data_IF_302145750698
#
_entry.id   IF_302145750698
#
_cell.length_a   1.000
_cell.length_b   1.000
_cell.length_c   1.000
_cell.angle_alpha   90.00
_cell.angle_beta   90.00
_cell.angle_gamma   90.00
#
_symmetry.space_group_name_H-M   'P 1'
#
loop_
_entity.id
_entity.type
_entity.pdbx_description
1 polymer ?
#
# COMPACT_ATOMS: atom_id res chain seq x y z
N UNK A 1 -2.56 -12.51 -18.76
CA UNK A 1 -3.77 -11.73 -18.22
C UNK A 1 -3.57 -9.96 -18.50
N UNK A 2 -4.45 -9.62 -19.18
CA UNK A 2 -4.83 -8.08 -19.80
C UNK A 2 -4.35 -7.25 -19.03
N UNK A 3 -3.06 -5.90 -19.02
CA UNK A 3 -2.88 -4.82 -17.93
C UNK A 3 -3.84 -3.97 -16.70
N UNK A 4 -4.85 -4.19 -17.80
CA UNK A 4 -5.78 -3.16 -16.94
C UNK A 4 -6.69 -4.43 -15.46
N UNK A 5 -6.64 -5.72 -16.47
CA UNK A 5 -7.40 -6.80 -15.35
C UNK A 5 -6.45 -7.09 -14.33
N UNK A 6 -4.73 -6.90 -14.64
CA UNK A 6 -3.92 -7.13 -13.18
C UNK A 6 -4.51 -5.97 -12.41
N UNK A 7 -4.25 -4.96 -12.76
CA UNK A 7 -4.56 -3.54 -11.91
C UNK A 7 -5.90 -3.54 -11.09
N UNK A 8 -6.90 -3.93 -11.78
CA UNK A 8 -8.30 -4.05 -10.83
C UNK A 8 -8.04 -5.18 -10.11
N UNK A 9 -7.30 -6.48 -10.28
CA UNK A 9 -7.69 -7.10 -9.03
C UNK A 9 -6.34 -6.93 -8.17
N UNK A 10 -5.26 -6.20 -8.37
CA UNK A 10 -4.71 -5.86 -7.45
C UNK A 10 -5.70 -4.83 -6.53
N UNK A 11 -5.99 -3.74 -6.81
CA UNK A 11 -7.10 -2.33 -6.60
C UNK A 11 -8.64 -3.72 -5.27
N UNK A 12 -8.50 -4.49 -5.94
CA UNK A 12 -9.45 -5.71 -5.44
C UNK A 12 -8.99 -6.08 -3.97
N UNK A 13 -7.59 -6.56 -4.31
CA UNK A 13 -6.84 -7.30 -3.06
C UNK A 13 -6.42 -6.40 -2.25
N UNK A 14 -6.08 -5.22 -2.29
CA UNK A 14 -5.46 -4.31 -1.79
C UNK A 14 -6.55 -3.77 -0.64
N UNK A 15 -7.77 -3.35 -0.86
CA UNK A 15 -8.89 -2.76 -0.29
C UNK A 15 -9.27 -4.16 0.33
N UNK A 16 -9.39 -5.39 -0.04
CA UNK A 16 -9.76 -6.23 0.64
C UNK A 16 -9.21 -6.45 1.80
N UNK A 17 -7.95 -6.29 2.05
CA UNK A 17 -6.89 -6.89 2.88
C UNK A 17 -7.43 -5.46 3.46
N UNK A 18 -7.31 -4.14 3.27
CA UNK A 18 -7.54 -3.08 4.34
C UNK A 18 -8.63 -3.30 5.02
N UNK A 19 -9.93 -3.78 4.82
CA UNK A 19 -11.07 -3.79 4.98
C UNK A 19 -11.44 -5.47 5.63
N UNK A 20 -10.68 -6.05 5.72
CA UNK A 20 -10.09 -7.28 5.98
C UNK A 20 -9.83 -6.97 7.24
N UNK A 21 -8.79 -6.33 7.56
CA UNK A 21 -8.08 -5.51 8.79
C UNK A 21 -8.96 -4.87 9.31
N UNK A 22 -9.33 -3.61 8.93
CA UNK A 22 -10.74 -2.90 9.79
C UNK A 22 -11.39 -3.93 10.68
N UNK A 23 -12.37 -4.70 9.57
CA UNK A 23 -13.22 -5.35 10.39
C UNK A 23 -12.78 -6.29 11.57
N UNK A 24 -11.78 -7.21 11.17
CA UNK A 24 -11.08 -7.64 12.33
C UNK A 24 -10.56 -7.62 13.13
N UNK A 25 -9.66 -6.12 13.47
CA UNK A 25 -9.06 -5.54 14.39
C UNK A 25 -10.46 -4.75 15.05
N UNK A 26 -11.51 -4.30 14.46
CA UNK A 26 -12.62 -3.60 15.68
C UNK A 26 -13.29 -5.08 16.16
N UNK A 27 -12.95 -6.12 16.14
CA UNK A 27 -13.66 -7.08 16.45
C UNK A 27 -12.78 -7.53 17.60
N UNK A 28 -11.29 -7.61 17.67
CA UNK A 28 -10.17 -7.66 18.43
C UNK A 28 -10.57 -6.47 20.05
N UNK A 29 -10.30 -7.24 20.61
CA UNK A 29 -9.99 -5.78 22.21
C UNK A 29 -8.11 -5.75 22.04
N UNK A 30 -7.69 -5.64 21.15
CA UNK A 30 -6.18 -4.98 20.82
C UNK A 30 -6.15 -3.47 20.86
N UNK A 31 -5.27 -3.31 22.21
CA UNK A 31 -5.23 -1.93 22.06
C UNK A 31 -4.13 -1.51 20.60
N UNK A 32 -3.66 -2.41 19.56
CA UNK A 32 -3.11 -1.97 18.74
C UNK A 32 -3.99 -2.18 17.69
N UNK A 33 -5.32 -1.95 17.72
CA UNK A 33 -6.16 -2.32 16.55
C UNK A 33 -5.97 -0.79 15.51
N UNK A 34 -5.52 0.51 15.70
CA UNK A 34 -5.54 1.87 15.14
C UNK A 34 -4.35 1.58 13.77
N UNK A 35 -3.32 0.51 14.92
CA UNK A 35 -1.93 0.42 13.88
C UNK A 35 -1.91 -0.77 13.41
N UNK A 36 -2.37 -2.06 13.66
CA UNK A 36 -2.61 -3.05 12.96
C UNK A 36 -3.39 -2.30 11.20
N UNK A 37 -4.36 -1.74 11.46
CA UNK A 37 -5.15 -1.29 10.11
C UNK A 37 -4.56 -0.84 9.40
N UNK A 38 -3.84 0.33 10.00
CA UNK A 38 -2.47 1.37 9.21
C UNK A 38 -1.49 0.63 8.62
N UNK A 39 -0.98 -0.20 9.34
CA UNK A 39 0.17 -0.98 8.65
C UNK A 39 -0.10 -2.10 7.74
N UNK A 40 -1.85 -2.68 7.96
CA UNK A 40 -2.49 -3.33 6.89
C UNK A 40 -2.56 -2.54 5.39
N UNK A 41 -2.96 -1.55 5.30
CA UNK A 41 -2.72 -0.58 3.82
C UNK A 41 -1.56 -0.19 3.55
N UNK A 42 -0.64 0.20 4.51
CA UNK A 42 0.91 0.68 4.27
C UNK A 42 1.56 -0.79 3.41
N UNK A 43 1.22 -2.23 4.27
CA UNK A 43 1.41 -3.21 3.24
C UNK A 43 0.94 -3.38 2.40
N UNK A 44 -0.35 -3.71 2.13
CA UNK A 44 -0.71 -3.40 0.67
C UNK A 44 -0.20 -2.67 0.00
N UNK A 45 -0.18 -1.24 -0.33
CA UNK A 45 0.43 -0.49 -1.28
C UNK A 45 2.11 -0.77 -1.32
N UNK A 46 2.44 -1.13 -0.05
CA UNK A 46 3.95 -1.77 -0.71
C UNK A 46 4.33 -2.59 -1.47
N UNK A 47 3.02 -3.40 -1.08
CA UNK A 47 2.92 -4.69 -2.48
C UNK A 47 2.83 -4.58 -3.29
N UNK A 48 1.19 -3.92 -3.63
CA UNK A 48 0.45 -4.30 -4.83
C UNK A 48 0.62 -2.67 -5.72
N UNK A 49 1.27 -1.75 -5.02
CA UNK A 49 1.29 -0.31 -5.71
C UNK A 49 2.03 -0.14 -6.70
N UNK A 50 3.04 -1.22 -7.08
CA UNK A 50 4.13 -1.24 -8.03
C UNK A 50 3.33 -2.18 -9.36
N UNK A 51 2.14 -2.29 -8.98
CA UNK A 51 0.77 -2.95 -10.18
C UNK A 51 -0.30 -2.04 -10.47
N UNK A 52 -0.69 -1.40 -9.49
CA UNK A 52 -2.45 -0.58 -9.79
C UNK A 52 -1.82 0.99 -9.45
N UNK A 53 -0.40 1.42 -8.65
CA UNK A 53 -0.58 2.83 -8.30
C UNK A 53 -0.93 2.41 -6.95
N UNK A 54 -1.61 1.37 -6.24
CA UNK A 54 -2.12 1.20 -4.99
C UNK A 54 -2.85 2.32 -4.16
N UNK A 55 -4.30 2.69 -4.65
CA UNK A 55 -4.89 3.56 -4.81
C UNK A 55 -5.97 3.04 -3.47
N UNK A 56 -6.21 2.14 -3.45
CA UNK A 56 -7.53 1.56 -2.96
C UNK A 56 -8.52 2.81 -2.14
N UNK A 57 -9.08 3.35 -2.85
CA UNK A 57 -9.72 4.42 -2.32
C UNK A 57 -10.39 5.34 -3.25
N UNK A 58 -12.11 5.19 -3.64
CA UNK A 58 -12.12 5.72 -4.41
C UNK A 58 -11.86 7.53 -4.65
N UNK A 59 -11.39 8.17 -3.66
CA UNK A 59 -10.81 9.30 -3.42
C UNK A 59 -9.57 9.70 -3.74
N UNK A 60 -8.65 8.80 -3.81
CA UNK A 60 -7.38 8.68 -4.58
C UNK A 60 -7.03 8.47 -5.61
N UNK A 61 -8.39 7.64 -6.24
CA UNK A 61 -8.71 7.32 -7.67
C UNK A 61 -9.26 8.43 -8.25
N UNK A 62 -10.15 9.36 -7.51
CA UNK A 62 -10.43 10.94 -8.46
C UNK A 62 -9.33 11.35 -7.98
N UNK A 63 -8.44 11.60 -7.24
CA UNK A 63 -7.28 12.18 -7.56
C UNK A 63 -6.42 12.23 -8.47
N UNK A 64 -6.37 11.06 -8.98
CA UNK A 64 -5.28 10.69 -9.77
C UNK A 64 -5.95 10.47 -11.55
N UNK A 65 -6.92 10.25 -11.43
CA UNK A 65 -8.13 11.14 -12.35
C UNK A 65 -8.21 12.46 -12.96
N UNK A 66 -8.11 13.26 -11.85
CA UNK A 66 -8.00 14.72 -12.06
C UNK A 66 -6.65 15.08 -12.75
N UNK A 67 -5.37 14.68 -12.05
CA UNK A 67 -4.09 14.37 -12.58
C UNK A 67 -4.37 14.41 -13.76
N UNK A 68 -4.81 13.55 -14.40
CA UNK A 68 -4.49 12.84 -15.90
C UNK A 68 -4.06 12.08 -15.60
N UNK A 69 -3.69 11.19 -14.61
CA UNK A 69 -2.78 9.89 -14.43
C UNK A 69 -3.67 8.61 -14.62
N UNK A 70 -4.99 8.44 -13.92
CA UNK A 70 -5.99 7.39 -14.56
C UNK A 70 -7.06 7.71 -15.67
N UNK A 71 -7.09 7.17 -16.61
CA UNK A 71 -8.32 7.24 -17.26
C UNK A 71 -9.66 7.17 -16.76
N UNK A 72 -10.51 7.36 -17.51
CA UNK A 72 -12.21 7.66 -17.08
C UNK A 72 -12.71 6.05 -16.50
N UNK A 73 -12.32 5.10 -17.74
CA UNK A 73 -12.69 4.02 -17.36
C UNK A 73 -12.03 2.73 -16.40
N UNK A 74 -10.56 3.28 -16.29
CA UNK A 74 -9.70 2.64 -15.24
C UNK A 74 -10.64 3.39 -14.20
N UNK A 75 -10.64 4.50 -13.46
CA UNK A 75 -11.46 5.71 -12.65
C UNK A 75 -12.72 4.38 -12.60
N UNK A 76 -13.54 3.89 -13.26
CA UNK A 76 -14.69 3.17 -13.25
C UNK A 76 -14.54 1.74 -12.41
N UNK A 77 -13.51 1.46 -13.20
CA UNK A 77 -13.26 -0.27 -13.11
C UNK A 77 -12.30 -0.09 -11.74
N UNK A 78 -11.67 0.47 -11.16
CA UNK A 78 -11.13 0.97 -9.52
C UNK A 78 -12.25 0.94 -8.66
N UNK A 79 -12.85 1.88 -8.93
CA UNK A 79 -14.07 2.21 -7.79
C UNK A 79 -14.83 0.50 -7.95
N UNK A 80 -15.05 0.32 -8.82
CA UNK A 80 -16.41 -1.04 -8.53
C UNK A 80 -15.23 -2.04 -8.20
N UNK A 81 -13.84 -2.41 -8.35
CA UNK A 81 -12.91 -3.49 -7.67
C UNK A 81 -13.01 -2.75 -6.15
N UNK A 82 -13.17 -1.65 -5.76
CA UNK A 82 -12.73 -1.50 -4.61
C UNK A 82 -14.00 -1.62 -3.33
N UNK A 83 -15.03 -1.24 -4.16
CA UNK A 83 -16.15 -1.13 -3.45
C UNK A 83 -16.80 -2.75 -3.67
N UNK A 84 -16.73 -3.66 -3.97
CA UNK A 84 -17.00 -4.75 -4.23
C UNK A 84 -15.73 -5.39 -3.49
N UNK A 85 -14.81 -4.97 -3.27
CA UNK A 85 -13.74 -5.26 -2.25
C UNK A 85 -13.73 -5.06 -0.99
N UNK A 86 -14.39 -4.07 -0.47
CA UNK A 86 -14.93 -3.58 0.90
C UNK A 86 -15.99 -4.87 1.49
N UNK A 87 -17.00 -4.72 0.57
CA UNK A 87 -17.85 -5.68 0.82
C UNK A 87 -17.52 -6.96 1.34
N UNK A 88 -16.63 -7.32 0.14
CA UNK A 88 -16.12 -9.01 0.90
C UNK A 88 -15.30 -8.97 1.85
N UNK A 89 -14.31 -7.93 1.95
CA UNK A 89 -13.50 -7.55 3.19
C UNK A 89 -13.92 -7.78 4.59
N UNK A 90 -14.73 -6.63 4.58
CA UNK A 90 -15.77 -6.57 5.57
C UNK A 90 -16.19 -8.19 6.66
N UNK A 91 -17.31 -8.50 5.59
CA UNK A 91 -17.66 -9.84 5.61
C UNK A 91 -16.20 -10.99 6.11
N UNK A 92 -15.66 -11.22 5.15
CA UNK A 92 -14.27 -12.07 5.85
C UNK A 92 -13.98 -11.53 7.22
N UNK A 93 -13.34 -10.47 7.36
CA UNK A 93 -12.98 -9.86 8.63
C UNK A 93 -13.83 -10.13 9.63
N UNK A 94 -15.60 -9.79 9.76
CA UNK A 94 -16.11 -10.88 10.73
C UNK A 94 -16.27 -11.84 11.11
N UNK A 95 -15.76 -12.91 10.17
CA UNK A 95 -16.12 -14.07 9.77
C UNK A 95 -14.85 -14.59 10.46
N UNK A 96 -14.06 -13.65 10.62
CA UNK A 96 -12.87 -14.59 11.36
C UNK A 96 -13.11 -14.74 12.93
N UNK A 97 -14.06 -13.72 13.58
CA UNK A 97 -14.36 -13.59 14.62
C UNK A 97 -16.04 -14.07 14.64
N UNK A 98 -16.42 -15.14 14.13
CA UNK A 98 -17.81 -15.48 13.86
C UNK A 98 -19.07 -14.80 13.67
N UNK A 99 -18.38 -13.21 13.60
CA UNK A 99 -19.46 -12.48 13.00
C UNK A 99 -20.10 -12.34 11.86
N UNK A 100 -21.38 -11.33 11.51
CA UNK A 100 -22.51 -11.62 11.08
C UNK A 100 -22.34 -10.17 10.13
N UNK A 101 -23.31 -9.75 9.08
CA UNK A 101 -22.84 -8.70 8.14
C UNK A 101 -24.33 -8.19 9.08
N UNK A 102 -24.09 -6.67 9.56
CA UNK A 102 -24.92 -6.09 10.23
C UNK A 102 -26.26 -5.84 8.94
N UNK A 103 -27.85 -5.81 9.29
CA UNK A 103 -28.58 -5.45 8.08
C UNK A 103 -28.22 -3.75 7.93
N UNK A 104 -28.68 -3.43 6.98
CA UNK A 104 -28.64 -2.16 6.28
C UNK A 104 -29.99 -1.22 6.86
N UNK A 105 -29.67 0.25 7.41
CA UNK A 105 -30.51 0.50 8.24
C UNK A 105 -30.26 2.10 7.95
N UNK A 106 -31.37 2.73 7.94
CA UNK A 106 -31.63 4.18 7.21
C UNK A 106 -31.20 5.03 8.96
N UNK A 107 -30.49 6.63 8.48
CA UNK A 107 -30.46 6.95 9.75
C UNK A 107 -30.16 8.42 9.21
N UNK A 108 -29.40 9.50 10.06
CA UNK A 108 -28.99 10.72 9.92
C UNK A 108 -27.54 11.21 9.52
N UNK A 109 -27.37 12.11 8.70
CA UNK A 109 -26.38 12.81 8.75
C UNK A 109 -25.74 12.87 10.00
N UNK A 110 -24.18 12.66 9.85
CA UNK A 110 -23.20 12.71 11.00
C UNK A 110 -23.05 13.79 11.04
N UNK A 111 -22.43 14.42 13.02
CA UNK A 111 -22.44 15.43 13.95
C UNK A 111 -20.93 16.05 12.66
N UNK A 112 -20.98 17.41 13.42
CA UNK A 112 -19.66 18.22 12.67
C UNK A 112 -18.37 17.70 13.26
N UNK A 113 -18.22 17.31 14.42
CA UNK A 113 -17.35 16.74 14.62
C UNK A 113 -16.60 15.48 13.47
N UNK A 114 -17.03 14.37 13.58
CA UNK A 114 -17.39 13.32 12.27
C UNK A 114 -17.16 13.88 10.86
N UNK A 115 -17.78 14.82 10.58
CA UNK A 115 -17.60 15.22 9.57
C UNK A 115 -16.29 16.06 9.30
N UNK A 116 -16.34 16.89 10.23
CA UNK A 116 -14.93 17.60 10.32
C UNK A 116 -13.66 17.00 10.20
N UNK A 117 -13.54 15.81 10.80
CA UNK A 117 -12.66 14.75 11.29
C UNK A 117 -12.40 14.12 9.86
N UNK A 118 -13.18 13.89 9.20
CA UNK A 118 -13.61 12.98 7.40
C UNK A 118 -12.84 13.72 7.18
N UNK A 119 -12.99 15.39 6.55
CA UNK A 119 -12.51 16.47 5.95
C UNK A 119 -11.06 15.87 6.31
N UNK A 120 -10.50 16.23 7.42
CA UNK A 120 -9.18 16.80 7.39
C UNK A 120 -8.33 15.53 7.02
N UNK A 121 -9.35 14.16 7.90
CA UNK A 121 -8.31 13.02 7.46
C UNK A 121 -8.02 12.68 5.53
N UNK A 122 -8.98 12.74 5.45
CA UNK A 122 -8.96 13.13 3.58
C UNK A 122 -8.21 13.68 3.04
N UNK A 123 -7.93 15.27 3.36
CA UNK A 123 -7.62 16.05 2.80
C UNK A 123 -5.83 15.94 3.11
N UNK A 124 -5.52 15.35 4.55
CA UNK A 124 -3.92 15.44 4.80
C UNK A 124 -3.64 14.08 4.11
N UNK A 125 -4.90 13.05 3.69
CA UNK A 125 -4.27 11.91 3.40
C UNK A 125 -3.92 11.79 1.66
N UNK A 126 -4.58 12.59 1.17
CA UNK A 126 -4.53 13.08 -1.03
C UNK A 126 -3.33 14.47 -0.43
N UNK A 127 -3.02 15.25 -0.32
CA UNK A 127 -2.27 16.22 0.04
C UNK A 127 -0.74 15.12 0.12
N UNK A 128 -0.61 14.60 1.36
CA UNK A 128 0.48 13.76 1.26
C UNK A 128 0.40 13.10 0.01
N UNK A 129 0.06 12.76 -0.42
CA UNK A 129 0.33 11.40 -2.08
C UNK A 129 0.35 12.46 -2.51
N UNK A 130 -0.55 13.49 -2.80
CA UNK A 130 0.02 14.39 -3.85
C UNK A 130 1.61 14.52 -4.21
N UNK A 131 2.03 15.59 -2.95
CA UNK A 131 3.25 15.72 -2.82
C UNK A 131 4.33 14.94 -2.69
N UNK A 132 4.39 13.91 -2.37
CA UNK A 132 5.39 12.71 -2.65
C UNK A 132 5.18 12.40 -4.28
N UNK A 133 4.17 12.12 -5.05
CA UNK A 133 4.02 11.87 -6.38
C UNK A 133 4.73 13.26 -6.52
N UNK A 134 4.66 14.61 -6.50
CA UNK A 134 5.04 15.47 -7.06
C UNK A 134 6.82 15.94 -6.77
N UNK A 135 7.06 15.65 -5.61
CA UNK A 135 8.47 15.45 -5.21
C UNK A 135 9.19 13.99 -6.06
N UNK A 136 8.49 13.49 -6.92
CA UNK A 136 9.23 11.90 -6.80
C UNK A 136 9.59 10.88 -6.31
N UNK A 137 9.01 10.96 -4.99
CA UNK A 137 8.96 10.40 -3.81
C UNK A 137 8.15 8.94 -3.73
N UNK A 138 7.35 8.99 -4.84
CA UNK A 138 6.67 7.96 -4.41
C UNK A 138 6.29 6.49 -4.02
N UNK A 139 8.31 6.32 -4.00
CA UNK A 139 8.55 4.81 -3.21
C UNK A 139 7.77 5.15 -1.31
N UNK A 140 8.16 6.39 -0.93
CA UNK A 140 7.55 6.58 0.45
C UNK A 140 5.55 7.06 0.87
N UNK A 141 5.03 6.34 -0.34
CA UNK A 141 3.59 6.60 -0.39
C UNK A 141 3.08 5.65 0.80
N UNK A 142 3.44 4.06 0.94
CA UNK A 142 3.59 3.02 1.54
C UNK A 142 3.41 3.09 3.17
N UNK A 143 4.80 4.02 3.64
CA UNK A 143 4.69 4.68 4.92
C UNK A 143 4.34 5.76 5.21
N UNK A 144 4.27 7.11 4.16
CA UNK A 144 3.52 7.66 4.64
C UNK A 144 1.91 7.56 5.15
N UNK A 145 1.33 6.88 4.09
CA UNK A 145 -0.10 6.71 4.23
C UNK A 145 -0.48 5.78 5.16
N UNK A 146 0.38 4.81 5.97
CA UNK A 146 0.34 3.94 7.27
C UNK A 146 0.28 4.82 8.00
N UNK A 147 1.58 6.01 8.18
CA UNK A 147 1.74 6.58 9.40
C UNK A 147 0.78 7.68 9.53
N UNK A 148 -0.04 8.35 8.46
CA UNK A 148 -1.09 9.24 9.00
C UNK A 148 -2.52 8.62 8.78
N UNK A 149 -2.47 7.51 8.49
CA UNK A 149 -3.91 6.88 8.46
C UNK A 149 -3.47 6.63 10.38
N UNK A 150 -2.66 6.24 10.97
CA UNK A 150 -2.94 5.44 12.16
C UNK A 150 -2.52 7.27 12.92
N UNK A 151 -1.96 8.06 12.95
CA UNK A 151 -1.67 9.36 13.55
C UNK A 151 -3.53 10.41 13.43
N UNK A 152 -4.00 10.34 12.61
CA UNK A 152 -5.48 10.58 11.71
C UNK A 152 -6.76 10.07 12.49
N UNK A 153 -6.47 8.42 12.47
CA UNK A 153 -7.50 7.90 13.20
C UNK A 153 -6.93 7.91 14.87
N UNK A 154 -6.01 8.44 15.25
CA UNK A 154 -6.16 8.57 16.42
C UNK A 154 -6.73 10.23 16.98
N UNK A 155 -6.60 10.94 16.03
CA UNK A 155 -7.17 12.44 16.35
C UNK A 155 -8.45 12.92 15.82
N UNK A 156 -9.24 11.82 15.21
CA UNK A 156 -10.55 11.91 14.82
C UNK A 156 -11.23 10.90 15.47
N UNK A 157 -13.06 10.68 15.33
CA UNK A 157 -13.86 10.30 15.58
C UNK A 157 -14.18 8.85 15.32
N UNK A 158 -14.15 8.82 14.22
CA UNK A 158 -14.05 7.67 12.86
C UNK A 158 -13.31 6.93 12.88
N UNK A 159 -12.10 7.17 13.53
CA UNK A 159 -10.67 6.02 13.06
C UNK A 159 -9.98 6.45 11.93
N UNK A 160 -10.31 8.20 11.33
CA UNK A 160 -9.98 8.49 9.97
C UNK A 160 -10.38 7.13 8.78
N UNK A 161 -11.66 7.30 8.46
CA UNK A 161 -12.09 6.33 7.00
C UNK A 161 -11.15 7.15 6.00
N UNK A 162 -11.01 8.00 5.61
CA UNK A 162 -10.86 8.91 4.95
C UNK A 162 -10.91 7.67 3.32
N UNK A 163 -11.48 7.13 3.16
CA UNK A 163 -12.41 6.26 2.00
C UNK A 163 -13.16 6.01 1.58
N UNK A 164 -14.03 6.47 0.36
CA UNK A 164 -15.01 6.22 0.36
C UNK A 164 -15.84 4.32 0.62
N UNK A 165 -14.63 3.68 -0.05
CA UNK A 165 -14.47 2.21 0.08
C UNK A 165 -14.62 1.82 1.33
N UNK A 166 -14.12 2.34 2.16
CA UNK A 166 -14.24 1.75 4.09
C UNK A 166 -15.55 2.62 4.45
N UNK A 167 -15.94 3.72 4.11
CA UNK A 167 -17.51 3.56 4.78
C UNK A 167 -18.66 3.21 3.80
N UNK A 168 -18.18 2.88 2.62
CA UNK A 168 -19.01 1.82 2.07
C UNK A 168 -19.55 0.53 2.70
N UNK A 169 -17.88 -0.37 2.99
CA UNK A 169 -18.27 -1.37 3.76
C UNK A 169 -18.67 -1.45 5.08
N UNK A 170 -18.22 -0.43 5.31
CA UNK A 170 -18.68 -0.24 7.50
C UNK A 170 -19.95 -0.35 7.34
N UNK A 171 -21.38 0.42 6.43
CA UNK A 171 -22.77 -0.40 6.18
C UNK A 171 -23.09 -1.49 6.84
N UNK A 172 -22.27 -2.60 6.18
CA UNK A 172 -22.25 -4.06 6.37
C UNK A 172 -21.42 -4.28 7.96
N UNK A 173 -21.07 -3.35 8.90
CA UNK A 173 -20.59 -3.49 9.98
C UNK A 173 -21.28 -2.64 10.93
N UNK A 174 -22.61 -2.27 10.94
CA UNK A 174 -23.54 -1.70 11.70
C UNK A 174 -23.65 0.38 11.22
N UNK A 175 -23.10 0.70 10.65
CA UNK A 175 -23.23 2.19 9.87
C UNK A 175 -24.06 2.44 9.25
N UNK A 176 -25.03 3.58 9.37
CA UNK A 176 -26.39 3.56 8.51
C UNK A 176 -25.99 4.56 7.52
N UNK A 177 -26.85 3.92 6.45
CA UNK A 177 -26.97 4.29 4.95
C UNK A 177 -26.47 5.97 5.14
N UNK A 178 -27.13 6.60 5.98
CA UNK A 178 -27.34 8.60 5.85
C UNK A 178 -25.81 8.62 6.83
N UNK A 179 -25.49 8.17 7.48
CA UNK A 179 -24.09 8.39 8.23
C UNK A 179 -23.04 8.55 7.17
N UNK A 180 -22.68 6.98 6.18
CA UNK A 180 -22.40 7.17 5.27
C UNK A 180 -22.38 8.10 4.07
N UNK A 181 -23.26 8.14 3.50
CA UNK A 181 -23.63 9.54 2.46
C UNK A 181 -22.71 10.85 3.16
N UNK A 182 -23.13 10.92 4.16
CA UNK A 182 -22.41 11.95 5.00
C UNK A 182 -21.18 11.92 5.25
N UNK A 183 -20.60 11.01 5.45
CA UNK A 183 -18.88 10.78 5.41
C UNK A 183 -18.48 10.66 4.48
N UNK A 184 -19.10 10.29 3.36
CA UNK A 184 -18.41 10.01 1.70
C UNK A 184 -18.47 11.78 1.08
N UNK A 185 -19.39 12.64 1.65
CA UNK A 185 -19.41 13.85 1.45
C UNK A 185 -18.09 14.73 2.11
N UNK A 186 -18.05 14.49 3.60
CA UNK A 186 -16.63 14.78 3.82
C UNK A 186 -15.84 14.50 3.45
N UNK A 187 -15.22 13.58 2.86
CA UNK A 187 -14.30 12.70 2.40
C UNK A 187 -13.73 13.57 0.67
N UNK A 188 -15.26 13.52 -0.10
CA UNK A 188 -14.87 14.54 -1.11
C UNK A 188 -14.45 16.18 -1.10
N UNK A 189 -15.24 16.41 0.14
CA UNK A 189 -14.81 18.22 0.47
C UNK A 189 -13.54 17.99 0.69
N UNK A 190 -12.73 16.83 1.37
CA UNK A 190 -11.51 16.69 2.14
C UNK A 190 -10.72 17.03 1.14
N UNK A 191 -10.90 16.14 -0.24
CA UNK A 191 -10.55 15.92 -1.51
C UNK A 191 -9.80 17.02 -1.87
N UNK A 192 -10.97 17.70 -2.84
CA UNK A 192 -11.43 19.07 -3.04
C UNK A 192 -10.18 20.09 -2.39
N UNK A 193 -10.38 19.97 -0.79
CA UNK A 193 -9.05 21.22 -0.22
C UNK A 193 -7.97 20.28 -0.35
N UNK A 194 -7.75 19.24 -0.44
CA UNK A 194 -6.49 19.40 -0.71
C UNK A 194 -5.80 19.31 -1.94
N UNK A 195 -6.67 19.31 -2.98
CA UNK A 195 -5.93 19.48 -4.27
C UNK A 195 -6.43 21.24 -4.51
N UNK A 196 -6.92 22.08 -3.99
CA UNK A 196 -6.58 23.24 -3.83
C UNK A 196 -5.15 23.70 -3.40
N UNK A 197 -4.87 23.11 -2.38
CA UNK A 197 -3.52 23.40 -1.37
C UNK A 197 -2.50 22.97 -2.20
N UNK A 198 -2.11 21.81 -2.73
CA UNK A 198 -1.72 21.76 -3.61
C UNK A 198 -1.18 22.46 -4.94
N UNK A 199 -2.37 22.79 -5.28
CA UNK A 199 -2.00 23.87 -6.46
C UNK A 199 -1.55 25.02 -5.94
N UNK A 200 -1.69 25.48 -4.54
CA UNK A 200 -0.84 26.53 -4.08
C UNK A 200 0.53 26.74 -3.32
N UNK A 201 0.96 25.51 -2.99
CA UNK A 201 1.99 24.89 -2.64
C UNK A 201 3.26 24.36 -3.49
N UNK A 202 2.92 24.88 -4.92
CA UNK A 202 3.84 24.70 -5.84
C UNK A 202 3.96 23.09 -6.66
N UNK A 203 3.21 22.41 -5.48
CA UNK A 203 3.23 20.98 -6.54
C UNK A 203 2.60 20.95 -7.75
N UNK A 204 2.71 21.32 -8.79
CA UNK A 204 2.12 21.60 -9.41
C UNK A 204 1.89 20.74 -10.64
N UNK A 205 0.59 20.62 -10.62
CA UNK A 205 0.26 19.12 -11.85
C UNK A 205 1.11 19.61 -12.96
N UNK A 206 1.97 18.89 -13.18
CA UNK A 206 2.94 18.84 -14.62
C UNK A 206 2.26 18.64 -15.54
N UNK A 207 1.80 19.08 -16.63
CA UNK A 207 1.10 19.33 -17.55
C UNK A 207 2.10 18.19 -18.31
N UNK A 208 1.54 16.89 -18.45
CA UNK A 208 2.20 16.10 -19.70
C UNK A 208 2.32 16.70 -21.23
N UNK A 209 3.65 17.23 -21.92
CA UNK A 209 3.05 17.60 -23.06
C UNK A 209 2.97 16.51 -23.42
N UNK A 210 2.03 16.12 -24.95
CA UNK A 210 2.03 15.06 -25.87
C UNK A 210 3.61 14.29 -26.00
N UNK A 211 3.38 12.89 -25.91
CA UNK A 211 4.76 12.39 -26.08
C UNK A 211 4.79 11.94 -27.79
N UNK A 212 5.49 13.08 -28.27
CA UNK A 212 5.90 12.78 -29.56
C UNK A 212 6.42 11.30 -29.90
N UNK A 213 5.68 10.69 -30.63
CA UNK A 213 6.17 9.34 -30.90
C UNK A 213 7.29 9.14 -31.75
N UNK A 214 8.52 8.63 -30.76
CA UNK A 214 9.48 8.55 -31.80
C UNK A 214 9.98 7.46 -32.28
N UNK A 215 9.55 7.32 -33.58
CA UNK A 215 9.95 6.03 -34.34
C UNK A 215 11.19 5.18 -34.28
N UNK A 216 11.23 4.37 -33.31
CA UNK A 216 12.47 3.69 -32.99
C UNK A 216 12.73 3.19 -34.64
N UNK A 217 13.78 2.95 -34.95
CA UNK A 217 14.26 2.70 -36.32
C UNK A 217 15.24 1.29 -35.93
N UNK A 218 14.11 0.41 -35.94
CA UNK A 218 15.00 -0.90 -35.89
C UNK A 218 16.36 -1.33 -36.78
N UNK A 219 17.20 -1.67 -35.80
CA UNK A 219 18.62 -1.54 -36.62
C UNK A 219 18.89 -3.27 -36.49
N UNK A 220 18.77 -4.05 -37.87
CA UNK A 220 19.13 -5.75 -37.19
C UNK A 220 20.38 -5.82 -37.04
N UNK A 221 20.49 -6.72 -35.74
CA UNK A 221 21.62 -7.24 -35.27
C UNK A 221 22.33 -7.99 -35.93
N UNK A 222 23.87 -7.51 -35.90
CA UNK A 222 24.92 -8.23 -36.43
C UNK A 222 24.80 -10.15 -36.46
N UNK A 223 24.93 -10.45 -37.74
CA UNK A 223 25.05 -12.21 -37.55
C UNK A 223 26.18 -12.51 -37.21
N UNK A 224 26.49 -12.92 -36.08
CA UNK A 224 27.88 -13.54 -35.76
C UNK A 224 28.30 -14.72 -36.59
N UNK A 225 28.87 -15.24 -37.46
CA UNK A 225 29.46 -16.26 -38.32
C UNK A 225 30.21 -16.65 -37.29
N UNK A 226 30.14 -18.64 -36.86
CA UNK A 226 30.84 -18.97 -36.05
C UNK A 226 32.01 -19.32 -36.81
N UNK A 227 33.05 -19.24 -36.71
CA UNK A 227 34.11 -19.99 -37.09
C UNK A 227 34.55 -20.82 -36.27
N UNK A 228 34.79 -22.12 -36.74
CA UNK A 228 35.23 -23.50 -36.53
C UNK A 228 36.35 -23.11 -35.27
N UNK A 229 36.37 -24.28 -34.45
CA UNK A 229 37.57 -24.14 -33.29
C UNK A 229 38.49 -25.07 -33.79
N UNK A 230 40.07 -24.54 -33.43
CA UNK A 230 40.81 -25.70 -33.67
C UNK A 230 41.16 -26.13 -32.58
N UNK A 231 41.43 -27.62 -32.74
CA UNK A 231 41.99 -28.82 -31.52
C UNK A 231 43.15 -28.58 -31.15
N UNK A 232 43.37 -28.78 -29.82
CA UNK A 232 45.39 -28.47 -28.82
C UNK A 232 45.59 -29.48 -29.45
N UNK A 233 47.03 -29.67 -29.65
CA UNK A 233 47.83 -30.54 -29.44
C UNK A 233 48.17 -31.10 -28.59
N UNK A 234 48.88 -32.30 -27.65
CA UNK A 234 49.44 -33.01 -26.63
C UNK A 234 50.36 -33.02 -26.39
N UNK A 235 50.86 -32.34 -24.82
CA UNK A 235 52.17 -32.07 -24.69
C UNK A 235 52.54 -33.41 -23.13
N UNK A 236 53.34 -33.92 -23.49
CA UNK A 236 53.64 -35.05 -21.94
C UNK A 236 53.90 -34.58 -20.78
N UNK A 237 54.03 -35.62 -20.15
CA UNK A 237 53.74 -35.63 -18.35
C UNK A 237 55.57 -35.18 -18.18
N UNK A 238 55.86 -34.14 -17.41
CA UNK A 238 57.00 -34.24 -16.39
C UNK A 238 57.02 -33.87 -14.75
N UNK A 239 57.60 -34.39 -14.09
CA UNK A 239 57.53 -34.70 -12.79
C UNK A 239 57.34 -33.62 -11.35
N UNK A 240 57.26 -34.08 -10.50
CA UNK A 240 56.49 -33.49 -9.07
C UNK A 240 58.04 -33.22 -8.21
N UNK A 241 58.06 -31.89 -7.67
CA UNK A 241 58.92 -31.74 -6.96
C UNK A 241 58.01 -31.03 -5.49
N UNK A 242 58.77 -31.46 -4.77
CA UNK A 242 57.47 -31.44 -3.27
C UNK A 242 57.50 -29.73 -2.45
N UNK A 243 55.81 -29.21 -2.09
CA UNK A 243 55.76 -28.58 -1.30
C UNK A 243 56.38 -28.27 0.37
N UNK A 244 57.15 -27.11 0.12
CA UNK A 244 57.34 -27.16 1.78
C UNK A 244 56.38 -26.82 2.78
N UNK A 245 56.64 -27.17 4.16
CA UNK A 245 55.13 -26.97 5.89
C UNK A 245 55.81 -26.05 5.79
N UNK A 246 54.92 -25.32 6.21
CA UNK A 246 55.00 -24.28 7.68
C UNK A 246 53.48 -24.64 8.49
N UNK A 247 54.52 -24.68 10.16
CA UNK A 247 53.39 -25.32 10.93
C UNK A 247 52.32 -24.64 11.90
N UNK A 248 51.58 -25.17 12.42
CA UNK A 248 50.51 -25.05 13.28
C UNK A 248 50.74 -23.81 14.23
N UNK A 249 49.55 -22.94 14.65
CA UNK A 249 49.37 -22.07 15.72
C UNK A 249 48.11 -22.50 16.53
N UNK A 250 47.77 -23.02 17.70
CA UNK A 250 46.92 -23.99 18.49
C UNK A 250 45.32 -22.90 18.18
N UNK A 251 44.38 -23.42 18.44
CA UNK A 251 43.32 -23.06 18.99
C UNK A 251 42.97 -23.05 20.33
N UNK A 252 42.75 -21.82 21.21
CA UNK A 252 42.49 -21.47 22.46
C UNK A 252 40.77 -21.87 22.43
N UNK A 253 40.40 -22.40 23.17
CA UNK A 253 38.94 -22.97 23.77
C UNK A 253 38.91 -22.76 25.29
N UNK A 254 37.33 -21.87 25.52
CA UNK A 254 36.79 -21.96 26.56
C UNK A 254 37.26 -20.45 27.78
N UNK A 255 36.42 -19.66 28.15
CA UNK A 255 34.83 -20.30 29.40
C UNK A 255 34.25 -19.28 29.17
N UNK A 256 33.02 -19.63 29.49
CA UNK A 256 31.40 -18.88 30.04
C UNK A 256 31.84 -18.97 31.00
N UNK A 257 31.45 -17.57 32.51
CA UNK A 257 31.15 -18.12 33.78
C UNK A 257 29.60 -17.79 33.84
N UNK A 258 28.57 -18.55 34.83
CA UNK A 258 27.99 -18.96 35.30
C UNK A 258 26.96 -18.27 35.65
N UNK A 259 25.98 -18.40 35.57
CA UNK A 259 24.33 -17.68 36.51
C UNK A 259 24.76 -17.60 37.40
N UNK A 260 23.83 -16.46 38.24
CA UNK A 260 23.64 -16.67 39.91
C UNK A 260 21.99 -16.83 40.42
N UNK A 261 21.71 -17.59 41.00
CA UNK A 261 20.20 -17.65 41.72
C UNK A 261 19.97 -16.80 42.30
N UNK A 262 18.65 -16.43 42.32
CA UNK A 262 17.80 -15.50 43.49
C UNK A 262 17.96 -15.57 45.57
N UNK A 263 18.33 -14.37 45.48
CA UNK A 263 17.98 -14.26 47.15
C UNK A 263 16.52 -13.76 47.66
N UNK A 264 15.55 -14.67 48.29
CA UNK A 264 14.67 -14.29 49.03
C UNK A 264 14.77 -14.28 50.95
N UNK A 265 13.77 -13.34 51.41
CA UNK A 265 14.25 -13.09 52.81
C UNK A 265 14.57 -12.11 53.29
N UNK A 266 13.80 -10.75 54.18
CA UNK A 266 12.73 -10.81 55.11
C UNK A 266 11.71 -9.92 54.35
#
# INVERSE_FOLDING_TARGET
MNATLKKVLAEFLGTFIFLLAIAGASASQSSLKQLSLALALGLAILTLGGISGGHFNPAVSIYFFARKELSFPELLAYVAAQLTAAFFGVVSGLGLWGGAIAPLSSGNAVNSPVFLGEVVATAGLVFIIGTLVNNKQAHLIWIAVATWVFAAGTFTVTGAMANPAVAFGLMFNGISTGSVASIVVAQLVGLAAAILVLMITGAAVAKKAPAKKASIKFAPAPIVTTTAAKKPAAKKPAAKKPAAKKAPVKKTAAKTPAAKKPAVKK
#
